data_IF_515067333551
#
_entry.id   IF_515067333551
#
_cell.length_a   1.000
_cell.length_b   1.000
_cell.length_c   1.000
_cell.angle_alpha   90.00
_cell.angle_beta   90.00
_cell.angle_gamma   90.00
#
_symmetry.space_group_name_H-M   'P 1'
#
loop_
_entity.id
_entity.type
_entity.pdbx_description
1 polymer ?
#
# COMPACT_ATOMS: atom_id res chain seq x y z
N UNK A 1 10.88 -6.37 4.36
CA UNK A 1 9.98 -5.51 3.88
C UNK A 1 8.35 -5.64 5.03
N UNK A 2 7.22 -4.15 5.26
CA UNK A 2 7.18 -4.32 5.74
C UNK A 2 5.34 -4.49 5.27
N UNK A 3 4.13 -5.09 5.95
CA UNK A 3 2.87 -5.36 5.14
C UNK A 3 1.90 -4.88 6.28
N UNK A 4 1.40 -3.57 5.66
CA UNK A 4 0.27 -2.53 6.44
C UNK A 4 -1.36 -3.31 6.08
N UNK A 5 -2.01 -3.66 7.27
CA UNK A 5 -3.55 -4.65 7.19
C UNK A 5 -4.04 -2.71 7.34
N UNK A 6 -5.04 -2.33 6.14
CA UNK A 6 -6.69 -1.91 6.99
C UNK A 6 -7.06 -2.06 7.70
N UNK A 7 -7.39 -1.34 8.81
CA UNK A 7 -8.04 -1.78 9.78
C UNK A 7 -9.59 -1.86 9.95
N UNK A 8 -10.01 -1.43 8.51
CA UNK A 8 -11.26 -0.76 8.06
C UNK A 8 -12.14 -2.14 7.16
N UNK A 9 -11.08 -2.70 6.01
CA UNK A 9 -11.55 -3.95 4.85
C UNK A 9 -10.98 -4.71 5.23
N UNK A 10 -9.69 -5.14 6.06
CA UNK A 10 -8.90 -5.49 5.79
C UNK A 10 -7.66 -5.81 4.40
N UNK A 11 -7.79 -5.11 3.76
CA UNK A 11 -6.51 -4.91 2.53
C UNK A 11 -4.95 -4.66 3.56
N UNK A 12 -4.39 -5.88 2.56
CA UNK A 12 -2.65 -6.17 2.97
C UNK A 12 -2.19 -5.26 1.67
N UNK A 13 -1.33 -3.99 2.44
CA UNK A 13 -0.43 -3.57 1.36
C UNK A 13 0.75 -3.88 1.81
N UNK A 14 1.45 -4.72 0.87
CA UNK A 14 2.71 -5.17 0.93
C UNK A 14 3.67 -4.09 -0.14
N UNK A 15 4.83 -3.59 0.92
CA UNK A 15 5.97 -2.90 0.52
C UNK A 15 6.66 -3.54 -0.67
N UNK A 16 7.00 -4.72 -0.58
CA UNK A 16 7.33 -5.47 -2.17
C UNK A 16 6.92 -5.61 -2.63
N UNK A 17 5.55 -5.69 -2.69
CA UNK A 17 4.43 -6.01 -4.12
C UNK A 17 4.20 -4.07 -4.43
N UNK A 18 4.06 -3.21 -3.58
CA UNK A 18 3.79 -1.80 -3.93
C UNK A 18 2.59 -2.16 -4.66
N UNK A 19 1.90 -0.91 -5.55
CA UNK A 19 -0.15 -1.16 -5.40
C UNK A 19 0.06 -0.37 -7.36
N UNK A 20 0.97 -1.71 -8.51
CA UNK A 20 1.13 -1.18 -9.23
C UNK A 20 -0.15 -0.37 -10.22
N UNK A 21 -1.44 -1.16 -9.99
CA UNK A 21 -2.98 -0.08 -10.29
C UNK A 21 -3.28 0.93 -9.84
N UNK A 22 -2.61 1.38 -8.55
CA UNK A 22 -2.90 2.36 -8.43
C UNK A 22 -1.50 3.55 -8.52
N UNK A 23 -0.61 3.16 -9.12
CA UNK A 23 0.87 3.69 -9.28
C UNK A 23 1.83 3.40 -8.11
N UNK A 24 1.50 2.99 -7.53
CA UNK A 24 3.01 2.71 -6.52
C UNK A 24 3.60 1.30 -6.50
N UNK A 25 4.80 2.11 -7.03
CA UNK A 25 5.75 0.48 -7.26
C UNK A 25 5.94 0.08 -6.37
N UNK A 26 6.33 -1.19 -6.71
CA UNK A 26 7.45 -2.57 -5.89
C UNK A 26 8.31 -2.03 -5.03
N UNK A 27 8.56 -2.08 -3.76
CA UNK A 27 9.60 -1.71 -3.02
C UNK A 27 9.33 -0.17 -2.28
N UNK A 28 8.06 0.31 -2.32
CA UNK A 28 7.39 1.79 -2.19
C UNK A 28 7.21 1.10 -0.57
N UNK A 29 7.90 1.96 0.36
CA UNK A 29 7.44 2.08 1.75
C UNK A 29 5.95 2.58 2.32
N UNK A 30 5.82 2.25 3.16
CA UNK A 30 4.66 2.91 3.52
C UNK A 30 4.41 4.46 3.63
N UNK A 31 5.86 4.65 4.23
CA UNK A 31 5.55 6.45 4.87
C UNK A 31 6.54 7.22 3.45
N UNK A 32 6.20 6.37 2.22
CA UNK A 32 6.64 6.87 0.45
C UNK A 32 5.19 7.26 -0.24
N UNK A 33 3.93 6.43 0.52
CA UNK A 33 2.80 6.38 -0.12
C UNK A 33 2.50 7.41 -0.16
N UNK A 34 1.82 8.20 -0.98
CA UNK A 34 1.15 9.41 -0.86
C UNK A 34 -0.06 9.43 -0.30
N UNK A 35 -0.28 10.50 0.78
CA UNK A 35 -1.05 10.72 1.48
C UNK A 35 -2.42 10.61 0.69
N UNK A 36 -2.73 11.48 -0.15
CA UNK A 36 -4.23 10.88 -0.98
C UNK A 36 -4.43 9.64 -1.68
N UNK A 37 -3.49 8.81 -1.67
CA UNK A 37 -3.93 7.26 -1.47
C UNK A 37 -5.07 7.06 -0.80
N UNK A 38 -5.80 5.83 -0.90
CA UNK A 38 -6.66 5.56 -0.32
C UNK A 38 -7.03 3.67 -0.52
N UNK A 39 -6.95 3.04 0.57
CA UNK A 39 -6.85 1.50 0.15
C UNK A 39 -8.01 1.01 -1.10
N UNK A 40 -8.00 0.20 -1.79
CA UNK A 40 -8.50 -0.28 -3.36
C UNK A 40 -10.26 -0.51 -2.72
N UNK A 41 -10.33 -1.53 -1.65
CA UNK A 41 -10.98 -2.05 -1.19
C UNK A 41 -11.81 -1.44 0.39
#
# INVERSE_FOLDING_TARGET
>A
MNTYMCVICGFIYDEARGHPDSGIAPGTRWDDVAENWQCPD
#
